data_IF_145906706119
#
_entry.id   IF_145906706119
#
_cell.length_a   1.000
_cell.length_b   1.000
_cell.length_c   1.000
_cell.angle_alpha   90.00
_cell.angle_beta   90.00
_cell.angle_gamma   90.00
#
_symmetry.space_group_name_H-M   'P 1'
#
loop_
_entity.id
_entity.type
_entity.pdbx_description
1 polymer ?
#
# COMPACT_ATOMS: atom_id res chain seq x y z
N UNK A 1 -4.68 2.88 -18.97
CA UNK A 1 -3.49 2.32 -18.24
C UNK A 1 -3.90 2.06 -16.88
N UNK A 2 -2.70 1.07 -16.46
CA UNK A 2 -3.41 0.11 -14.83
C UNK A 2 -2.58 0.70 -14.10
N UNK A 3 -2.38 2.37 -13.83
CA UNK A 3 -1.52 3.28 -12.51
C UNK A 3 -2.29 3.47 -11.71
N UNK A 4 -1.65 3.01 -10.48
CA UNK A 4 -2.07 3.77 -9.53
C UNK A 4 -1.03 4.74 -8.75
N UNK A 5 -2.14 5.34 -7.78
CA UNK A 5 -1.02 6.25 -6.53
C UNK A 5 -1.79 5.97 -5.17
N UNK A 6 -1.35 5.72 -4.28
CA UNK A 6 -1.06 5.31 -2.82
C UNK A 6 -0.50 6.56 -1.86
N UNK A 7 -1.55 7.21 -1.07
CA UNK A 7 -0.54 8.04 -0.24
C UNK A 7 -1.38 7.50 0.66
N UNK A 8 -0.78 7.32 2.18
CA UNK A 8 -0.59 7.47 3.49
C UNK A 8 0.03 7.30 4.45
N UNK A 9 0.33 5.82 5.16
CA UNK A 9 0.74 6.10 6.50
C UNK A 9 1.03 4.33 6.42
N UNK A 10 2.36 4.01 7.11
CA UNK A 10 2.46 2.71 6.88
C UNK A 10 2.06 2.36 8.09
N UNK A 11 1.21 1.19 8.41
CA UNK A 11 1.10 0.22 9.98
C UNK A 11 1.55 -0.82 9.82
N UNK A 12 1.55 -1.09 8.68
CA UNK A 12 2.09 -2.64 9.07
C UNK A 12 3.33 -3.16 8.17
N UNK A 13 4.45 -4.33 8.12
CA UNK A 13 5.43 -4.34 7.24
C UNK A 13 5.73 -5.32 7.60
N UNK A 14 5.78 -6.82 6.37
CA UNK A 14 5.94 -7.81 6.79
C UNK A 14 7.11 -8.37 5.64
N UNK A 15 7.63 -8.75 5.78
CA UNK A 15 9.06 -9.70 4.36
C UNK A 15 8.04 -10.84 4.33
N UNK A 16 7.96 -10.84 3.01
CA UNK A 16 7.21 -12.31 2.65
C UNK A 16 8.60 -13.59 2.39
N UNK A 17 8.18 -14.78 2.96
CA UNK A 17 9.06 -15.88 3.44
C UNK A 17 9.99 -15.99 2.19
N UNK A 18 11.26 -16.12 2.17
CA UNK A 18 12.40 -17.02 0.91
C UNK A 18 12.81 -15.80 0.19
N UNK A 19 11.54 -14.38 0.24
CA UNK A 19 11.48 -13.84 -0.78
C UNK A 19 11.83 -12.30 -0.86
N UNK A 20 13.25 -12.06 -0.98
CA UNK A 20 13.68 -10.23 -0.95
C UNK A 20 13.33 -9.24 -1.68
N UNK A 21 12.48 -10.00 -2.89
CA UNK A 21 12.43 -8.98 -3.88
C UNK A 21 11.01 -8.06 -3.38
N UNK A 22 9.74 -9.05 -2.51
CA UNK A 22 8.53 -9.00 -2.34
C UNK A 22 8.42 -8.81 -0.43
N UNK A 23 7.76 -7.11 -0.33
CA UNK A 23 7.19 -6.96 0.89
C UNK A 23 5.83 -6.58 0.84
N UNK A 24 5.15 -6.95 2.00
CA UNK A 24 3.87 -7.07 2.28
C UNK A 24 3.65 -5.66 2.95
N UNK A 25 2.81 -4.92 2.70
CA UNK A 25 2.57 -3.45 3.29
C UNK A 25 0.96 -3.27 3.90
N UNK A 26 0.68 -2.76 4.85
CA UNK A 26 -0.38 -2.03 5.08
C UNK A 26 -0.32 -0.76 5.33
N UNK A 27 -1.27 0.10 4.67
CA UNK A 27 -1.46 1.58 4.59
C UNK A 27 -2.80 2.01 4.94
N UNK A 28 -2.22 2.67 5.84
CA UNK A 28 -3.74 3.75 6.56
C UNK A 28 -3.96 4.67 5.36
N UNK A 29 -5.15 5.18 4.44
CA UNK A 29 -5.38 6.03 3.69
C UNK A 29 -6.35 7.13 4.03
N UNK A 30 -6.21 8.08 4.02
CA UNK A 30 -7.40 9.01 4.78
C UNK A 30 -8.02 9.33 3.79
N UNK A 31 -9.47 8.92 3.81
CA UNK A 31 -10.91 8.91 2.53
C UNK A 31 -10.86 10.59 2.58
N UNK A 32 -10.71 11.51 3.14
CA UNK A 32 -11.40 12.65 3.13
C UNK A 32 -12.70 12.66 3.48
N UNK A 33 -12.91 11.92 3.75
CA UNK A 33 -14.86 12.26 4.46
C UNK A 33 -14.88 11.66 5.94
N UNK A 34 -15.83 12.21 6.43
CA UNK A 34 -16.36 11.97 7.61
C UNK A 34 -17.41 10.97 7.80
N UNK A 35 -17.79 10.09 9.10
CA UNK A 35 -18.73 9.27 9.21
C UNK A 35 -19.30 9.37 10.20
N UNK A 36 -20.69 9.68 10.78
CA UNK A 36 -21.58 10.03 11.68
C UNK A 36 -21.75 8.58 12.49
N UNK A 37 -21.27 8.52 13.25
CA UNK A 37 -21.44 7.72 14.72
C UNK A 37 -21.39 8.41 16.42
N UNK A 38 -22.16 7.66 16.91
CA UNK A 38 -22.57 7.87 18.23
C UNK A 38 -22.67 9.68 18.80
N UNK A 39 -23.20 10.49 17.60
CA UNK A 39 -23.21 11.90 18.34
C UNK A 39 -22.02 12.58 17.58
N UNK A 40 -21.22 12.10 16.71
CA UNK A 40 -19.76 12.35 16.49
C UNK A 40 -20.00 12.70 14.80
N UNK A 41 -18.83 13.53 14.06
CA UNK A 41 -18.41 12.97 12.65
C UNK A 41 -16.82 12.83 13.04
N UNK A 42 -16.39 11.48 12.86
CA UNK A 42 -14.70 10.78 12.64
C UNK A 42 -14.72 11.15 11.26
N UNK A 43 -13.33 11.26 11.35
CA UNK A 43 -12.52 11.13 9.77
C UNK A 43 -12.54 9.52 9.79
N UNK A 44 -12.91 8.93 8.71
CA UNK A 44 -12.71 8.05 7.69
C UNK A 44 -11.44 7.63 7.29
N UNK A 45 -11.28 6.20 7.35
CA UNK A 45 -9.86 6.02 6.61
C UNK A 45 -10.08 4.33 6.31
N UNK A 46 -9.05 4.11 5.31
CA UNK A 46 -8.87 2.84 4.27
C UNK A 46 -7.87 2.09 4.81
N UNK A 47 -7.64 0.98 4.86
CA UNK A 47 -6.59 0.25 4.95
C UNK A 47 -6.19 -0.68 4.07
N UNK A 48 -5.48 -0.37 3.13
CA UNK A 48 -4.94 -1.37 2.21
C UNK A 48 -4.28 -2.19 2.18
N UNK A 49 -4.25 -3.66 2.40
CA UNK A 49 -3.42 -4.30 2.47
C UNK A 49 -2.44 -5.17 0.80
N UNK A 50 -1.27 -4.85 0.53
CA UNK A 50 -0.32 -5.87 -0.70
C UNK A 50 0.29 -5.78 -0.64
N UNK A 51 0.84 -6.98 -1.76
CA UNK A 51 2.38 -7.09 -1.79
C UNK A 51 3.34 -5.60 -2.81
N UNK A 52 3.89 -5.18 -2.19
CA UNK A 52 5.02 -4.56 -2.77
C UNK A 52 5.95 -5.50 -3.95
N UNK A 53 6.39 -5.69 -5.31
CA UNK A 53 7.19 -5.94 -6.05
C UNK A 53 8.66 -5.10 -5.85
N UNK A 54 9.28 -5.58 -5.12
CA UNK A 54 10.66 -4.59 -4.86
C UNK A 54 11.55 -4.94 -6.06
N UNK A 55 11.75 -3.98 -7.17
CA UNK A 55 13.19 -4.22 -7.59
C UNK A 55 14.56 -4.12 -7.48
N UNK A 56 14.27 -2.48 -6.57
CA UNK A 56 15.59 -2.23 -5.93
C UNK A 56 15.30 -2.00 -4.96
N UNK A 57 16.03 -2.33 -3.68
CA UNK A 57 16.31 -2.19 -2.79
C UNK A 57 16.38 -1.35 -1.99
N UNK A 58 16.73 -0.69 -2.43
CA UNK A 58 16.93 0.97 -1.84
C UNK A 58 15.82 1.94 -1.68
N UNK A 59 14.52 1.21 -3.02
CA UNK A 59 13.15 2.40 -3.05
C UNK A 59 12.64 1.86 -1.28
N UNK A 60 12.80 0.72 -0.76
CA UNK A 60 12.38 0.50 0.54
C UNK A 60 13.06 0.42 2.03
N UNK A 61 14.40 0.96 1.66
CA UNK A 61 15.54 0.63 2.72
C UNK A 61 15.25 1.24 3.94
N UNK A 62 14.81 2.43 3.80
CA UNK A 62 14.38 2.71 5.56
C UNK A 62 12.81 3.09 5.81
N UNK A 63 12.25 2.51 4.75
CA UNK A 63 10.59 2.31 5.52
C UNK A 63 10.24 1.93 6.30
N UNK A 64 9.45 2.31 7.65
CA UNK A 64 9.29 1.96 8.72
C UNK A 64 7.78 2.27 9.18
N UNK A 65 7.49 1.60 9.87
CA UNK A 65 5.48 1.88 10.27
C UNK A 65 5.90 3.65 10.56
N UNK A 66 4.95 4.22 10.64
CA UNK A 66 5.03 5.49 10.62
C UNK A 66 5.19 6.15 9.69
N UNK A 67 5.71 5.95 8.88
CA UNK A 67 6.19 6.62 7.58
C UNK A 67 5.05 7.06 7.20
N UNK A 68 5.17 8.26 6.44
CA UNK A 68 4.26 8.81 5.12
C UNK A 68 4.89 8.52 4.06
N UNK A 69 4.03 7.59 3.38
CA UNK A 69 4.59 7.33 1.62
C UNK A 69 3.74 7.34 0.55
N UNK A 70 4.34 7.68 -0.42
CA UNK A 70 3.35 8.05 -1.78
C UNK A 70 3.72 7.09 -3.15
N UNK A 71 2.87 5.91 -3.09
CA UNK A 71 3.80 4.86 -4.29
C UNK A 71 2.71 5.20 -5.30
N UNK A 72 3.71 4.91 -6.58
CA UNK A 72 3.33 5.20 -7.62
C UNK A 72 3.39 4.01 -8.40
N UNK A 73 2.47 3.30 -9.02
CA UNK A 73 3.09 2.16 -9.73
C UNK A 73 1.75 1.47 -10.82
N UNK A 74 1.92 0.18 -10.92
CA UNK A 74 1.36 -0.66 -11.90
C UNK A 74 0.19 -1.58 -10.76
N UNK A 75 -0.82 -2.13 -11.16
CA UNK A 75 -1.52 -2.82 -10.44
C UNK A 75 -1.35 -4.07 -11.03
N UNK A 76 -0.45 -5.33 -9.94
CA UNK A 76 -0.93 -6.67 -10.35
C UNK A 76 -2.21 -7.09 -10.45
N UNK A 77 -2.96 -8.06 -10.77
CA UNK A 77 -4.30 -8.75 -10.75
C UNK A 77 -3.82 -9.43 -9.43
N UNK A 78 -5.37 -9.48 -8.95
CA UNK A 78 -5.38 -10.39 -7.93
C UNK A 78 -6.15 -11.91 -8.53
N UNK A 79 -6.37 -12.11 -9.62
CA UNK A 79 -7.25 -13.10 -10.55
C UNK A 79 -6.69 -13.43 -10.86
N UNK A 80 -6.38 -14.79 -11.99
CA UNK A 80 -5.38 -16.08 -12.48
C UNK A 80 -6.30 -15.64 -14.00
N UNK A 81 -5.58 -16.00 -14.94
CA UNK A 81 -6.24 -16.12 -16.27
C UNK A 81 -7.68 -17.19 -16.10
N UNK A 82 -7.49 -17.89 -15.16
CA UNK A 82 -9.23 -18.97 -15.01
C UNK A 82 -10.16 -18.25 -14.67
N UNK A 83 -10.24 -17.16 -13.73
CA UNK A 83 -11.16 -16.62 -13.05
C UNK A 83 -10.68 -16.53 -11.80
N UNK A 84 -9.64 -17.50 -10.98
CA UNK A 84 -9.71 -17.81 -9.60
C UNK A 84 -9.00 -16.45 -9.28
N UNK A 85 -9.24 -16.37 -8.15
CA UNK A 85 -9.00 -15.20 -7.11
C UNK A 85 -7.82 -15.72 -6.36
N UNK A 86 -6.57 -14.84 -6.45
CA UNK A 86 -4.93 -14.92 -6.16
C UNK A 86 -5.39 -14.32 -4.63
N UNK A 87 -4.70 -14.45 -3.47
CA UNK A 87 -5.07 -13.64 -1.96
C UNK A 87 -4.68 -12.41 -2.02
N UNK A 88 -3.39 -11.94 -2.70
CA UNK A 88 -3.22 -10.22 -2.39
C UNK A 88 -3.24 -9.76 -3.77
N UNK A 89 -3.32 -8.44 -3.33
CA UNK A 89 -3.06 -7.57 -4.58
C UNK A 89 -1.60 -7.38 -4.71
N UNK A 90 -1.20 -7.30 -5.94
CA UNK A 90 0.78 -6.80 -6.03
C UNK A 90 0.76 -5.47 -6.85
N UNK A 91 1.49 -4.84 -6.36
CA UNK A 91 2.08 -3.26 -7.42
C UNK A 91 3.39 -3.79 -7.15
N UNK A 92 3.56 -3.24 -8.47
CA UNK A 92 5.03 -2.70 -9.14
C UNK A 92 5.39 -1.53 -9.01
N UNK A 93 5.90 -1.00 -8.27
CA UNK A 93 6.46 -0.01 -7.86
C UNK A 93 7.04 0.94 -9.27
N UNK A 94 6.59 2.11 -9.48
CA UNK A 94 7.56 2.53 -10.27
C UNK A 94 8.49 3.99 -9.39
N UNK A 95 7.55 4.30 -8.45
CA UNK A 95 8.39 5.15 -7.08
C UNK A 95 7.65 4.94 -6.24
N UNK A 96 8.96 4.81 -5.14
CA UNK A 96 8.32 4.95 -3.74
C UNK A 96 8.92 6.05 -3.27
N UNK A 97 7.88 7.08 -2.74
CA UNK A 97 8.39 8.46 -1.85
C UNK A 97 8.05 8.53 -0.07
N UNK A 98 9.12 8.37 0.28
CA UNK A 98 8.79 8.67 1.60
C UNK A 98 8.71 10.48 1.35
N UNK A 99 7.69 10.65 2.39
CA UNK A 99 7.36 11.86 2.08
C UNK A 99 7.44 12.88 3.45
N UNK A 100 7.32 13.41 3.60
CA UNK A 100 7.34 14.15 4.27
C UNK A 100 5.69 15.04 4.19
N UNK A 101 4.96 14.21 4.69
CA UNK A 101 3.13 15.13 4.44
C UNK A 101 3.00 16.17 5.66
N UNK A 102 2.93 16.93 5.33
CA UNK A 102 2.28 18.01 6.26
C UNK A 102 1.02 18.10 6.36
#
# INVERSE_FOLDING_TARGET
MNTIKISGKVVKIDKVKNNDYYLKLVIAMPLHMKMYSEGTFKECYSYLSFVLSILEKDQVKDLKIGNSVEIIGVIGGNCKEDGTLTKELMIFPKSVTRGVIK
#
